data_IF_421911654813
#
_entry.id   IF_421911654813
#
_cell.length_a   1.000
_cell.length_b   1.000
_cell.length_c   1.000
_cell.angle_alpha   90.00
_cell.angle_beta   90.00
_cell.angle_gamma   90.00
#
_symmetry.space_group_name_H-M   'P 1'
#
loop_
_entity.id
_entity.type
_entity.pdbx_description
1 polymer ?
#
# COMPACT_ATOMS: atom_id res chain seq x y z
N UNK A 1 8.27 -23.08 14.37
CA UNK A 1 6.90 -22.35 15.03
C UNK A 1 7.56 -21.28 15.66
N UNK A 2 7.20 -19.94 14.93
CA UNK A 2 7.94 -18.46 15.73
C UNK A 2 6.40 -18.41 16.48
N UNK A 3 7.15 -17.72 17.92
CA UNK A 3 6.35 -17.04 18.80
C UNK A 3 6.33 -15.63 18.30
N UNK A 4 5.15 -15.14 17.77
CA UNK A 4 5.02 -14.00 17.79
C UNK A 4 4.89 -13.45 19.13
N UNK A 5 6.21 -12.02 19.28
CA UNK A 5 5.93 -11.14 20.35
C UNK A 5 4.97 -10.35 20.60
N UNK A 6 3.73 -10.38 21.34
CA UNK A 6 2.80 -9.52 21.90
C UNK A 6 3.27 -8.26 22.35
N UNK A 7 4.05 -7.03 21.78
CA UNK A 7 4.30 -5.82 22.62
C UNK A 7 2.90 -4.72 22.38
N UNK A 8 2.15 -5.00 23.80
CA UNK A 8 1.03 -4.05 23.71
C UNK A 8 1.96 -2.58 24.52
N UNK A 9 1.59 -1.74 23.23
CA UNK A 9 2.26 -0.29 23.85
C UNK A 9 0.97 0.46 23.81
N UNK A 10 0.90 0.77 25.04
CA UNK A 10 -0.24 2.18 25.37
C UNK A 10 -0.09 3.71 24.56
N UNK A 11 -1.23 3.84 23.64
CA UNK A 11 -1.66 5.38 23.02
C UNK A 11 -0.76 6.40 23.43
N UNK A 12 0.54 6.89 23.30
CA UNK A 12 0.80 8.32 23.08
C UNK A 12 -0.10 9.42 21.69
N UNK A 13 -1.00 9.13 22.16
CA UNK A 13 -1.70 10.08 20.96
C UNK A 13 -0.75 11.60 20.69
N UNK A 14 -0.70 11.60 19.94
CA UNK A 14 0.23 12.65 19.36
C UNK A 14 -0.38 12.73 17.33
N UNK A 15 -1.28 13.63 17.35
CA UNK A 15 -1.91 13.53 16.28
C UNK A 15 -1.81 14.58 15.95
N UNK A 16 -0.46 14.75 14.56
CA UNK A 16 -0.24 15.58 13.47
C UNK A 16 -0.83 14.95 12.40
N UNK A 17 -2.22 15.60 12.52
CA UNK A 17 -3.14 15.43 10.98
C UNK A 17 -2.80 16.50 10.46
N UNK A 18 -1.89 16.77 9.39
CA UNK A 18 -1.67 17.72 8.42
C UNK A 18 -2.74 17.59 7.52
N UNK A 19 -4.16 18.52 7.76
CA UNK A 19 -5.66 18.40 6.42
C UNK A 19 -4.46 19.35 5.80
N UNK A 20 -4.46 19.02 4.21
CA UNK A 20 -4.33 20.37 3.10
C UNK A 20 -5.57 20.93 2.69
N UNK A 21 -5.46 21.88 3.12
CA UNK A 21 -6.71 22.88 2.63
C UNK A 21 -6.04 23.60 1.46
N UNK A 22 -7.35 24.06 0.77
CA UNK A 22 -7.39 24.39 -0.55
C UNK A 22 -6.68 25.96 -0.77
N UNK A 23 -6.12 26.08 -1.95
CA UNK A 23 -5.59 27.79 -1.70
C UNK A 23 -6.42 28.66 -2.62
N UNK A 24 -7.14 29.76 -2.13
CA UNK A 24 -7.82 30.34 -2.73
C UNK A 24 -7.53 31.90 -2.44
N UNK A 25 -6.90 32.63 -3.26
CA UNK A 25 -6.89 33.73 -3.48
C UNK A 25 -6.48 35.13 -2.60
N UNK A 26 -5.62 36.11 -3.10
CA UNK A 26 -5.88 37.31 -3.20
C UNK A 26 -4.62 38.69 -2.17
N UNK A 27 -4.36 39.39 -2.69
CA UNK A 27 -4.39 40.76 -2.40
C UNK A 27 -2.76 41.39 -1.84
N UNK A 28 -1.59 41.94 -2.60
CA UNK A 28 -1.05 43.24 -2.39
C UNK A 28 -0.37 43.66 -1.50
N UNK A 29 0.51 44.28 -1.41
CA UNK A 29 1.72 46.10 -0.69
C UNK A 29 1.38 45.62 0.78
N UNK A 30 2.80 45.94 1.44
CA UNK A 30 3.17 46.59 1.76
C UNK A 30 4.84 46.66 2.76
N UNK A 31 5.61 47.76 1.78
CA UNK A 31 6.82 47.36 2.56
C UNK A 31 7.04 48.40 3.47
N UNK A 32 7.22 48.10 4.82
CA UNK A 32 7.26 48.99 5.84
C UNK A 32 8.36 48.52 6.72
N UNK A 33 9.78 49.37 6.54
CA UNK A 33 10.97 49.11 7.76
C UNK A 33 10.63 50.14 8.85
N UNK A 34 11.08 49.32 10.00
CA UNK A 34 11.11 49.84 11.30
C UNK A 34 12.23 48.85 12.25
N UNK A 35 13.20 49.32 12.65
CA UNK A 35 13.80 48.90 13.87
C UNK A 35 13.66 49.11 14.90
N UNK A 36 13.06 48.75 16.12
CA UNK A 36 12.79 48.92 17.24
C UNK A 36 12.60 47.35 18.44
N UNK A 37 13.87 47.15 19.29
CA UNK A 37 13.71 45.95 19.86
C UNK A 37 13.08 45.95 21.12
N UNK A 38 12.04 44.84 21.11
CA UNK A 38 11.52 44.44 22.37
C UNK A 38 10.91 43.13 22.47
N UNK A 39 11.23 42.22 22.56
CA UNK A 39 10.74 40.50 23.41
C UNK A 39 9.29 40.75 22.83
N UNK A 40 9.23 40.17 21.51
CA UNK A 40 8.18 39.05 21.08
C UNK A 40 8.36 38.79 19.67
N UNK A 41 8.26 37.25 19.12
CA UNK A 41 7.66 36.80 18.23
C UNK A 41 8.60 36.68 17.32
N UNK A 42 9.32 36.36 16.61
CA UNK A 42 9.78 35.92 14.74
C UNK A 42 8.84 34.78 14.54
N UNK A 43 7.67 34.51 14.56
CA UNK A 43 7.20 34.01 13.14
C UNK A 43 7.81 33.85 12.07
N UNK A 44 9.05 33.53 11.89
CA UNK A 44 9.66 33.61 10.21
C UNK A 44 9.38 31.77 9.82
N UNK A 45 8.64 32.16 8.69
CA UNK A 45 8.21 30.34 8.23
C UNK A 45 9.35 29.98 7.37
N UNK A 46 9.72 29.57 8.23
CA UNK A 46 10.97 28.14 7.61
C UNK A 46 9.41 27.58 7.63
N UNK A 47 9.48 26.59 6.69
CA UNK A 47 8.73 25.62 6.32
C UNK A 47 9.90 24.47 6.49
N UNK A 48 9.50 23.24 7.86
CA UNK A 48 10.33 22.14 8.19
C UNK A 48 10.64 21.40 6.68
N UNK A 49 12.40 21.97 6.62
CA UNK A 49 12.77 20.84 5.62
C UNK A 49 13.44 19.82 6.37
N UNK A 50 12.37 18.69 5.70
CA UNK A 50 12.41 17.28 6.17
C UNK A 50 13.59 16.25 5.54
N UNK A 51 14.51 15.64 6.06
CA UNK A 51 15.52 15.16 5.57
C UNK A 51 14.52 14.06 4.51
N UNK A 52 15.72 13.30 3.73
CA UNK A 52 15.27 12.44 2.71
C UNK A 52 15.29 10.91 3.31
N UNK A 53 16.21 10.71 4.22
CA UNK A 53 16.02 10.21 5.36
C UNK A 53 14.76 9.97 6.02
N UNK A 54 14.22 10.92 6.33
CA UNK A 54 13.19 10.82 7.47
C UNK A 54 11.81 10.74 6.26
N UNK A 55 12.04 11.57 5.46
CA UNK A 55 10.91 11.08 4.31
C UNK A 55 10.67 9.40 3.71
N UNK A 56 11.50 8.85 3.97
CA UNK A 56 11.59 7.51 3.52
C UNK A 56 11.15 6.56 5.01
N UNK A 57 11.36 6.78 6.37
CA UNK A 57 10.46 6.39 6.84
C UNK A 57 8.95 6.61 7.49
N UNK A 58 8.90 7.66 6.40
CA UNK A 58 7.23 8.14 6.94
C UNK A 58 6.41 7.21 5.42
N UNK A 59 7.07 7.39 4.88
CA UNK A 59 6.70 5.92 3.55
C UNK A 59 6.63 4.90 3.82
N UNK A 60 7.63 4.35 4.23
CA UNK A 60 7.47 3.30 4.85
C UNK A 60 6.32 2.59 6.19
N UNK A 61 5.87 3.98 6.59
CA UNK A 61 5.31 3.15 7.50
C UNK A 61 3.41 4.01 7.58
N UNK A 62 2.41 3.24 7.88
CA UNK A 62 1.36 3.19 7.59
C UNK A 62 0.44 4.64 8.27
N UNK A 63 0.05 5.12 7.09
CA UNK A 63 -0.86 6.42 7.10
C UNK A 63 -1.86 6.13 8.34
N UNK A 64 -2.93 5.16 8.29
CA UNK A 64 -3.81 4.81 9.27
C UNK A 64 -3.97 4.79 10.59
N UNK A 65 -2.37 3.77 10.89
CA UNK A 65 -2.35 3.61 12.25
C UNK A 65 -1.05 4.23 12.66
N UNK A 66 -0.04 4.09 11.78
CA UNK A 66 1.75 4.78 12.28
C UNK A 66 2.48 3.64 12.61
N UNK A 67 2.22 2.43 12.64
CA UNK A 67 2.81 1.32 12.79
C UNK A 67 4.08 1.71 11.50
N UNK A 68 5.11 0.91 12.39
CA UNK A 68 6.15 1.24 11.06
C UNK A 68 6.26 -0.69 10.18
N UNK A 69 6.46 -0.60 8.89
CA UNK A 69 6.38 -1.34 7.89
C UNK A 69 8.23 -1.81 7.90
N UNK A 70 8.79 -1.13 7.83
CA UNK A 70 10.29 -1.27 7.84
C UNK A 70 10.75 -2.34 8.75
N UNK A 71 10.03 -1.91 9.95
CA UNK A 71 10.33 -2.71 11.49
C UNK A 71 9.58 -3.91 11.29
N UNK A 72 8.88 -4.20 10.14
CA UNK A 72 7.86 -5.44 10.55
C UNK A 72 7.00 -5.07 11.30
N UNK A 73 6.25 -4.30 11.95
CA UNK A 73 5.62 -4.07 12.60
C UNK A 73 3.80 -3.72 11.49
N UNK A 74 2.75 -4.21 11.87
CA UNK A 74 1.69 -4.55 11.74
C UNK A 74 0.54 -4.35 12.67
N UNK A 75 -0.50 -3.44 11.82
CA UNK A 75 -2.01 -3.89 12.68
C UNK A 75 -2.68 -4.41 12.00
N UNK A 76 -3.61 -5.52 12.44
CA UNK A 76 -4.43 -6.89 12.45
C UNK A 76 -5.99 -5.74 11.95
N UNK A 77 -6.15 -4.73 12.66
CA UNK A 77 -7.23 -4.27 12.41
C UNK A 77 -7.63 -3.38 11.49
N UNK A 78 -6.28 -3.06 11.04
CA UNK A 78 -5.83 -2.01 10.14
C UNK A 78 -6.11 -2.12 8.72
N UNK A 79 -6.89 -1.65 7.91
CA UNK A 79 -6.68 -2.07 6.45
C UNK A 79 -5.88 -2.08 5.34
N UNK A 80 -5.19 -0.49 5.80
CA UNK A 80 -4.01 -0.27 4.51
C UNK A 80 -2.69 -1.20 5.63
N UNK A 81 -2.54 -1.72 6.34
CA UNK A 81 -1.62 -2.79 6.46
C UNK A 81 -2.17 -3.69 5.95
N UNK A 82 -3.47 -4.54 6.36
CA UNK A 82 -4.04 -6.19 5.62
C UNK A 82 -3.18 -6.93 6.38
N UNK A 83 -2.42 -6.91 7.03
CA UNK A 83 -2.05 -8.22 7.77
C UNK A 83 -0.33 -8.33 7.52
N UNK A 84 0.11 -7.37 7.02
CA UNK A 84 1.69 -7.96 6.07
C UNK A 84 2.55 -6.92 6.49
N UNK A 85 3.66 -6.60 6.37
CA UNK A 85 4.59 -5.31 6.75
C UNK A 85 4.98 -5.37 4.92
N UNK A 86 5.95 -5.00 4.97
CA UNK A 86 6.37 -4.70 3.18
C UNK A 86 6.18 -5.85 2.03
N UNK A 87 6.41 -7.16 2.64
CA UNK A 87 6.33 -8.38 1.95
C UNK A 87 5.39 -9.01 2.36
N UNK A 88 4.66 -10.06 1.70
CA UNK A 88 4.24 -11.27 1.62
C UNK A 88 3.76 -12.07 0.96
N UNK A 89 3.72 -13.48 1.26
CA UNK A 89 3.40 -14.63 0.00
C UNK A 89 1.99 -14.41 -0.58
N UNK A 90 2.46 -14.79 -1.95
CA UNK A 90 1.67 -14.99 -3.17
C UNK A 90 0.18 -15.11 -2.54
N UNK A 91 -1.00 -14.08 -2.74
CA UNK A 91 -2.07 -14.20 -2.39
C UNK A 91 -2.93 -15.00 -3.46
N UNK A 92 -2.95 -15.27 -4.58
CA UNK A 92 -3.52 -16.19 -5.58
C UNK A 92 -3.36 -17.55 -5.32
N UNK A 93 -2.46 -17.67 -4.32
CA UNK A 93 -1.95 -19.44 -4.03
C UNK A 93 -1.93 -20.08 -2.72
N UNK A 94 -1.96 -18.56 -1.91
CA UNK A 94 -1.29 -18.73 -0.40
C UNK A 94 0.03 -19.06 -0.45
N UNK A 95 1.03 -18.55 -0.90
CA UNK A 95 2.09 -19.05 -0.88
C UNK A 95 2.58 -20.03 -1.34
N UNK A 96 1.75 -21.16 -2.18
CA UNK A 96 2.59 -22.30 -2.78
C UNK A 96 3.31 -22.54 -3.62
N UNK A 97 3.23 -20.89 -4.46
CA UNK A 97 4.41 -20.61 -6.02
C UNK A 97 5.45 -20.29 -5.09
N UNK A 98 5.98 -19.91 -3.83
CA UNK A 98 7.11 -19.64 -3.81
C UNK A 98 7.30 -17.73 -3.65
N UNK A 99 6.43 -17.34 -4.77
CA UNK A 99 6.64 -16.15 -5.08
C UNK A 99 5.99 -14.65 -3.91
N UNK A 100 7.41 -13.91 -3.46
CA UNK A 100 6.72 -12.98 -3.09
C UNK A 100 6.44 -11.72 -3.37
N UNK A 101 5.32 -11.14 -2.96
CA UNK A 101 4.64 -10.23 -3.03
C UNK A 101 4.91 -9.17 -2.60
N UNK A 102 5.50 -7.90 -3.12
CA UNK A 102 6.10 -6.32 -2.39
C UNK A 102 4.69 -5.62 -2.33
N UNK A 103 4.80 -4.85 -0.91
CA UNK A 103 3.91 -3.46 -1.11
C UNK A 103 3.92 -2.10 -1.69
N UNK A 104 2.64 -1.81 -2.63
CA UNK A 104 3.23 -0.71 -3.52
C UNK A 104 2.31 0.17 -2.14
N UNK A 105 3.56 1.19 -1.98
CA UNK A 105 3.32 2.18 -0.96
C UNK A 105 2.23 3.27 -1.52
N UNK A 106 2.80 3.47 -2.66
CA UNK A 106 1.75 4.46 -3.11
C UNK A 106 0.43 4.58 -2.99
N UNK A 107 0.04 3.31 -3.43
CA UNK A 107 -1.44 3.12 -3.78
C UNK A 107 -2.35 2.78 -2.32
N UNK A 108 -1.32 2.08 -1.16
CA UNK A 108 -1.73 1.42 0.05
C UNK A 108 -1.94 2.70 0.49
N UNK A 109 -1.46 3.93 0.50
CA UNK A 109 -1.31 5.48 0.99
C UNK A 109 -2.93 6.17 0.48
N UNK A 110 -2.84 6.04 -0.37
CA UNK A 110 -3.57 6.57 -1.60
C UNK A 110 -5.04 5.83 -1.62
N UNK A 111 -5.31 4.86 -1.29
CA UNK A 111 -6.77 3.92 -1.25
C UNK A 111 -7.27 3.53 0.24
N UNK A 112 -5.37 3.77 1.50
CA UNK A 112 -6.12 3.52 2.71
C UNK A 112 -6.49 1.67 2.99
N UNK A 113 -5.71 1.49 2.01
CA UNK A 113 -6.28 -0.74 2.00
C UNK A 113 -5.03 -1.22 1.31
N UNK A 114 -4.73 -2.07 2.38
CA UNK A 114 -2.99 -2.62 1.33
C UNK A 114 -3.00 -3.34 0.01
N UNK A 115 -2.08 -2.66 -0.75
CA UNK A 115 -1.97 -2.76 -2.22
C UNK A 115 -0.63 -4.04 -2.37
N UNK A 116 -0.61 -4.86 -3.09
CA UNK A 116 0.38 -5.81 -3.32
C UNK A 116 0.85 -5.35 -5.03
N UNK A 117 2.01 -5.37 -5.34
CA UNK A 117 2.44 -6.12 -6.55
C UNK A 117 3.46 -7.19 -6.70
N UNK A 118 3.04 -8.03 -7.47
CA UNK A 118 3.60 -9.35 -7.87
C UNK A 118 3.19 -10.29 -9.03
N UNK A 119 3.29 -11.10 -9.31
CA UNK A 119 2.59 -12.37 -9.90
C UNK A 119 2.65 -14.03 -9.38
N UNK A 120 2.07 -14.31 -9.84
CA UNK A 120 1.61 -16.33 -9.24
C UNK A 120 2.60 -16.97 -9.47
N UNK A 121 3.50 -17.66 -9.55
CA UNK A 121 3.73 -18.49 -10.65
C UNK A 121 3.48 -20.29 -10.90
N UNK A 122 2.19 -20.25 -9.98
CA UNK A 122 1.22 -20.98 -10.82
C UNK A 122 0.45 -21.08 -11.69
N UNK A 123 0.38 -19.57 -11.78
CA UNK A 123 -0.53 -19.01 -12.74
C UNK A 123 -0.30 -19.21 -13.67
N UNK A 124 0.94 -19.03 -14.04
CA UNK A 124 1.39 -19.88 -15.76
C UNK A 124 1.39 -20.97 -16.04
N UNK A 125 1.40 -21.79 -15.37
CA UNK A 125 1.22 -23.68 -15.36
C UNK A 125 -0.20 -23.28 -15.67
N UNK A 126 -0.95 -23.50 -14.89
CA UNK A 126 -2.80 -23.38 -14.98
C UNK A 126 -3.46 -23.08 -16.20
N UNK A 127 -2.97 -21.95 -16.73
CA UNK A 127 -3.48 -21.10 -17.81
C UNK A 127 -2.83 -22.32 -19.51
N UNK A 128 -1.57 -22.51 -19.25
CA UNK A 128 -1.14 -23.33 -19.69
C UNK A 128 -2.16 -24.59 -20.48
N UNK A 129 -2.23 -25.17 -19.04
CA UNK A 129 -3.23 -26.44 -19.23
C UNK A 129 -4.87 -25.89 -19.43
N UNK A 130 -4.99 -24.87 -18.84
CA UNK A 130 -6.56 -24.31 -19.44
C UNK A 130 -6.51 -24.37 -21.19
N UNK A 131 -5.37 -24.00 -21.78
CA UNK A 131 -6.00 -23.94 -23.15
C UNK A 131 -6.04 -24.92 -23.80
N UNK A 132 -4.91 -25.83 -22.83
CA UNK A 132 -5.02 -27.17 -23.52
C UNK A 132 -6.29 -27.95 -23.44
N UNK A 133 -6.90 -28.06 -22.71
CA UNK A 133 -7.88 -28.51 -22.23
C UNK A 133 -9.53 -28.21 -23.01
N UNK A 134 -9.31 -26.46 -22.99
CA UNK A 134 -10.75 -25.70 -23.77
C UNK A 134 -10.64 -26.43 -25.55
N UNK A 135 -8.98 -26.59 -26.13
CA UNK A 135 -9.23 -26.86 -27.90
C UNK A 135 -10.00 -28.45 -27.72
N UNK A 136 -9.84 -29.37 -26.46
CA UNK A 136 -10.22 -31.29 -26.77
C UNK A 136 -11.55 -31.16 -26.43
N UNK A 137 -11.89 -30.00 -25.44
CA UNK A 137 -13.43 -30.21 -25.27
C UNK A 137 -14.57 -29.66 -26.45
N UNK A 138 -13.96 -28.36 -27.33
CA UNK A 138 -15.05 -28.12 -27.93
C UNK A 138 -14.74 -29.00 -29.34
N UNK A 139 -13.52 -29.75 -29.63
CA UNK A 139 -13.61 -30.97 -30.56
C UNK A 139 -14.26 -32.07 -30.16
N UNK A 140 -14.50 -32.65 -28.79
CA UNK A 140 -14.93 -33.73 -28.70
C UNK A 140 -16.85 -33.62 -28.96
N UNK A 141 -17.05 -32.07 -27.89
CA UNK A 141 -18.73 -32.06 -28.24
C UNK A 141 -19.04 -32.41 -30.41
N UNK A 142 -18.20 -31.80 -31.19
CA UNK A 142 -18.40 -31.37 -32.23
C UNK A 142 -18.30 -32.90 -32.89
N UNK A 143 -17.78 -33.88 -32.05
CA UNK A 143 -17.58 -35.21 -32.70
C UNK A 143 -18.75 -36.09 -32.05
N UNK A 144 -19.35 -35.64 -30.92
CA UNK A 144 -20.51 -36.33 -30.21
C UNK A 144 -21.66 -36.21 -31.31
N UNK A 145 -21.84 -34.73 -31.27
CA UNK A 145 -23.21 -34.47 -32.30
C UNK A 145 -23.28 -34.91 -33.80
N UNK A 146 -21.89 -35.25 -34.40
CA UNK A 146 -21.46 -35.79 -35.82
C UNK A 146 -21.99 -37.36 -35.80
N UNK A 147 -22.11 -37.78 -34.44
CA UNK A 147 -22.49 -39.05 -34.19
C UNK A 147 -23.60 -39.37 -33.84
N UNK A 148 -24.92 -38.00 -33.32
CA UNK A 148 -26.03 -38.49 -32.84
C UNK A 148 -26.69 -38.49 -34.08
N UNK A 149 -26.48 -37.27 -35.08
CA UNK A 149 -27.06 -37.05 -36.47
C UNK A 149 -26.75 -37.66 -37.08
N UNK A 150 -26.32 -39.32 -37.49
CA UNK A 150 -25.95 -39.86 -38.54
C UNK A 150 -26.93 -41.53 -37.67
N UNK A 151 -27.38 -41.27 -36.80
CA UNK A 151 -28.39 -42.95 -36.27
C UNK A 151 -30.19 -42.38 -37.04
#
# INVERSE_FOLDING_TARGET
MSIARVETMRMLNKSQSLSLSSISSLDDAHISFSVANSANSTASGQEPVVSIEELRLQLNSCFTCGVSWHEDHVSLDCQECGGYSLERPCPHCEGRCGSTWKRDLTMSHASGKARWEGKCLLSTSTQMIKNLVSEDESHLCSRLEKLTASS
#
